data_IF_887302754434
#
_entry.id   IF_887302754434
#
_cell.length_a   1.000
_cell.length_b   1.000
_cell.length_c   1.000
_cell.angle_alpha   90.00
_cell.angle_beta   90.00
_cell.angle_gamma   90.00
#
_symmetry.space_group_name_H-M   'P 1'
#
loop_
_entity.id
_entity.type
_entity.pdbx_description
1 polymer ?
#
# COMPACT_ATOMS: atom_id res chain seq x y z
N UNK A 1 1.07 20.03 -3.78
CA UNK A 1 0.51 18.96 -4.12
C UNK A 1 1.02 17.61 -2.70
N UNK A 2 0.64 16.28 -2.49
CA UNK A 2 0.58 15.36 -1.53
C UNK A 2 1.73 14.32 -1.91
N UNK A 3 2.46 14.35 -1.41
CA UNK A 3 3.77 13.38 -1.83
C UNK A 3 2.99 12.12 -0.88
N UNK A 4 2.23 11.66 -1.26
CA UNK A 4 1.68 10.52 -0.53
C UNK A 4 1.63 9.27 -2.01
N UNK A 5 2.32 8.02 -1.77
CA UNK A 5 2.40 7.03 -2.62
C UNK A 5 1.81 5.81 -1.70
N UNK A 6 1.15 4.99 -2.64
CA UNK A 6 0.28 4.05 -2.34
C UNK A 6 0.30 2.83 -2.52
N UNK A 7 0.31 1.61 -1.70
CA UNK A 7 1.22 0.16 -1.61
C UNK A 7 0.19 -1.03 -1.61
N UNK A 8 -0.01 -2.15 -2.01
CA UNK A 8 -0.33 -2.96 -2.11
C UNK A 8 0.25 -3.85 -1.05
N UNK A 9 0.00 -4.40 0.20
CA UNK A 9 0.87 -5.15 1.67
C UNK A 9 0.46 -5.83 2.15
N UNK A 10 1.27 -6.84 2.88
CA UNK A 10 0.74 -8.44 2.84
C UNK A 10 -0.03 -7.69 4.36
N UNK A 11 -1.32 -8.39 4.60
CA UNK A 11 -2.06 -8.14 6.15
C UNK A 11 -1.64 -8.23 7.26
N UNK A 12 -0.41 -9.49 7.11
CA UNK A 12 0.20 -9.01 8.51
C UNK A 12 1.29 -8.48 8.48
N UNK A 13 1.52 -7.20 8.01
CA UNK A 13 2.11 -5.98 7.73
C UNK A 13 2.14 -5.51 8.71
N UNK A 14 3.04 -4.68 9.64
CA UNK A 14 2.88 -3.48 10.56
C UNK A 14 3.34 -2.31 9.90
N UNK A 15 2.88 -1.20 10.57
CA UNK A 15 3.28 0.24 9.88
C UNK A 15 4.77 0.65 10.33
N UNK A 16 5.49 0.10 11.20
CA UNK A 16 6.42 -0.39 11.52
C UNK A 16 7.46 -0.72 10.57
N UNK A 17 6.77 -2.08 10.25
CA UNK A 17 7.58 -2.86 9.31
C UNK A 17 7.56 -1.76 7.82
N UNK A 18 6.56 -1.40 7.14
CA UNK A 18 6.30 -1.34 5.83
C UNK A 18 7.26 0.59 5.79
N UNK A 19 7.31 0.62 6.75
CA UNK A 19 8.21 2.10 7.17
C UNK A 19 9.32 1.87 6.60
N UNK A 20 10.22 0.87 7.32
CA UNK A 20 11.58 0.36 7.51
C UNK A 20 11.81 -0.49 5.78
N UNK A 21 10.41 -0.92 5.06
CA UNK A 21 10.92 -1.59 3.76
C UNK A 21 10.99 -0.55 2.65
N UNK A 22 10.25 0.63 2.93
CA UNK A 22 9.89 1.72 2.14
C UNK A 22 11.55 2.23 2.12
N UNK A 23 11.61 2.54 3.60
CA UNK A 23 13.19 3.11 3.93
C UNK A 23 14.32 2.78 3.10
N UNK A 24 14.39 1.17 2.99
CA UNK A 24 15.44 0.65 2.48
C UNK A 24 15.18 0.49 1.44
N UNK A 25 13.88 -0.15 0.49
CA UNK A 25 13.98 -0.30 -0.64
C UNK A 25 14.57 0.69 -1.87
N UNK A 26 14.14 2.23 -1.53
CA UNK A 26 13.81 3.45 -2.04
C UNK A 26 14.67 4.44 -1.52
N UNK A 27 15.63 4.06 -0.57
CA UNK A 27 16.41 4.93 0.13
C UNK A 27 15.78 6.20 0.85
N UNK A 28 14.52 6.30 0.59
CA UNK A 28 13.96 7.65 0.78
C UNK A 28 13.47 8.00 2.27
N UNK A 29 13.20 9.40 3.22
CA UNK A 29 12.92 9.29 4.34
C UNK A 29 11.10 9.24 4.30
N UNK A 30 10.76 8.75 5.27
CA UNK A 30 9.04 8.77 5.57
C UNK A 30 8.96 9.51 6.51
N UNK A 31 7.96 9.99 6.00
CA UNK A 31 6.88 10.97 7.14
C UNK A 31 6.13 10.46 7.81
N UNK A 32 5.21 9.48 7.38
CA UNK A 32 3.96 8.77 7.92
C UNK A 32 3.41 8.14 7.12
N UNK A 33 2.85 7.06 7.84
CA UNK A 33 2.48 5.67 6.98
C UNK A 33 0.82 5.49 7.37
N UNK A 34 0.03 5.67 6.94
CA UNK A 34 -1.30 5.07 7.23
C UNK A 34 -1.99 3.78 6.45
N UNK A 35 -2.41 2.94 6.71
CA UNK A 35 -2.92 1.58 6.51
C UNK A 35 -4.09 1.28 6.61
N UNK A 36 -5.02 0.51 5.61
CA UNK A 36 -6.21 0.25 5.71
C UNK A 36 -6.56 -1.22 4.69
N UNK A 37 -7.34 -1.69 5.73
CA UNK A 37 -8.04 -2.92 5.02
C UNK A 37 -8.88 -2.83 4.34
N UNK A 38 -9.06 -3.43 3.05
CA UNK A 38 -9.86 -3.48 1.93
C UNK A 38 -10.20 -4.86 1.52
N UNK A 39 -11.89 -5.08 2.25
CA UNK A 39 -12.70 -6.45 1.89
C UNK A 39 -12.42 -6.71 0.43
N UNK A 40 -12.62 -7.74 0.28
CA UNK A 40 -12.39 -8.46 -1.32
C UNK A 40 -13.93 -8.30 -1.78
N UNK A 41 -13.85 -8.08 -3.38
CA UNK A 41 -15.49 -7.34 -3.84
C UNK A 41 -15.89 -9.01 -3.70
N UNK A 42 -17.25 -9.19 -3.73
CA UNK A 42 -17.66 -10.62 -3.66
C UNK A 42 -17.70 -10.79 -5.27
N UNK A 43 -17.55 -12.24 -5.32
CA UNK A 43 -17.66 -12.44 -6.55
C UNK A 43 -18.70 -13.04 -6.93
N UNK A 44 -19.29 -13.14 -8.47
CA UNK A 44 -20.85 -13.34 -8.50
C UNK A 44 -21.20 -14.69 -8.54
N UNK A 45 -21.82 -15.18 -7.88
CA UNK A 45 -22.61 -16.48 -7.21
C UNK A 45 -22.55 -17.62 -8.90
N UNK A 46 -21.74 -18.61 -8.35
CA UNK A 46 -22.11 -19.58 -9.49
C UNK A 46 -22.75 -20.65 -8.23
N UNK A 47 -23.84 -21.00 -8.82
CA UNK A 47 -24.65 -22.00 -7.89
C UNK A 47 -24.82 -21.36 -6.37
N UNK A 48 -24.86 -22.43 -5.46
CA UNK A 48 -24.37 -22.09 -3.85
C UNK A 48 -23.46 -21.71 -3.57
N UNK A 49 -22.33 -21.27 -4.24
CA UNK A 49 -21.03 -21.01 -4.01
C UNK A 49 -20.90 -19.72 -3.50
N UNK A 50 -20.82 -18.70 -2.45
CA UNK A 50 -20.79 -17.33 -2.83
C UNK A 50 -18.83 -16.80 -2.60
N UNK A 51 -18.47 -16.82 -3.16
CA UNK A 51 -16.90 -16.34 -3.12
C UNK A 51 -16.49 -14.82 -3.15
N UNK A 52 -15.39 -14.56 -2.29
CA UNK A 52 -15.07 -13.80 -2.28
C UNK A 52 -13.57 -13.36 -2.93
N UNK A 53 -13.23 -12.12 -3.72
CA UNK A 53 -12.26 -11.82 -3.84
C UNK A 53 -10.91 -12.07 -3.13
N UNK A 54 -9.98 -11.87 -2.53
CA UNK A 54 -8.31 -11.89 -1.83
C UNK A 54 -8.96 -10.67 -1.27
N UNK A 55 -8.81 -10.18 -0.13
CA UNK A 55 -8.83 -9.15 0.54
C UNK A 55 -7.02 -8.54 0.71
N UNK A 56 -7.36 -7.16 0.67
CA UNK A 56 -5.90 -6.82 0.38
C UNK A 56 -5.85 -5.51 1.13
N UNK A 57 -4.46 -5.27 1.64
CA UNK A 57 -4.84 -4.40 2.62
C UNK A 57 -3.54 -3.12 1.81
N UNK A 58 -3.84 -2.00 2.14
CA UNK A 58 -2.97 -0.58 1.20
C UNK A 58 -2.73 -0.17 2.49
N UNK A 59 -1.30 0.79 1.62
CA UNK A 59 -0.50 1.77 2.76
C UNK A 59 -0.14 2.58 2.15
N UNK A 60 -0.55 3.50 2.72
CA UNK A 60 -0.42 5.23 2.21
C UNK A 60 0.62 5.74 2.62
N UNK A 61 1.78 6.14 2.43
CA UNK A 61 3.10 6.27 2.37
C UNK A 61 3.09 7.32 2.25
N UNK A 62 3.64 8.63 3.52
CA UNK A 62 3.92 9.81 3.24
C UNK A 62 5.16 10.07 2.81
N UNK A 63 6.01 10.88 2.19
CA UNK A 63 7.58 10.63 2.02
C UNK A 63 7.74 12.13 2.34
N UNK A 64 8.98 12.47 3.00
CA UNK A 64 9.76 14.02 3.73
C UNK A 64 9.46 14.43 2.34
N UNK A 65 9.22 16.06 3.02
CA UNK A 65 9.57 17.01 1.55
C UNK A 65 11.14 17.25 1.29
N UNK A 66 11.23 17.03 0.04
CA UNK A 66 12.31 17.44 -0.37
C UNK A 66 12.92 15.53 -0.72
N UNK A 67 12.55 14.80 -0.46
CA UNK A 67 13.25 13.39 -0.73
C UNK A 67 12.88 12.53 -2.35
N UNK A 68 14.16 12.34 -2.92
CA UNK A 68 13.43 11.93 -4.43
C UNK A 68 12.30 11.19 -4.67
N UNK A 69 11.25 11.37 -5.72
CA UNK A 69 10.67 10.13 -5.76
C UNK A 69 10.59 9.06 -6.23
N UNK A 70 10.42 7.92 -6.31
CA UNK A 70 10.94 6.49 -6.48
C UNK A 70 10.76 6.94 -8.04
N UNK A 71 11.48 6.69 -8.93
CA UNK A 71 11.78 6.95 -10.38
C UNK A 71 10.98 5.72 -10.93
N UNK A 72 10.04 4.99 -10.19
CA UNK A 72 9.18 4.40 -11.04
C UNK A 72 7.78 4.54 -10.92
N UNK A 73 7.15 5.94 -10.27
CA UNK A 73 5.86 6.23 -10.39
C UNK A 73 5.91 7.45 -11.95
N UNK A 74 7.13 7.84 -12.12
CA UNK A 74 6.41 9.26 -13.42
C UNK A 74 6.20 8.68 -14.54
N UNK A 75 5.93 7.28 -14.75
CA UNK A 75 5.54 6.35 -16.07
C UNK A 75 4.27 5.69 -16.27
N UNK A 76 3.16 6.56 -14.93
CA UNK A 76 1.59 6.15 -14.51
C UNK A 76 1.02 7.67 -14.85
#
# INVERSE_FOLDING_TARGET
QENTVCFEVDRRANKIQVRHAVEQLFDVQVASVRMVNRKGKPIMRYGRVANHRPETRKAYVQLAPGSKNPEFFEGV
#
